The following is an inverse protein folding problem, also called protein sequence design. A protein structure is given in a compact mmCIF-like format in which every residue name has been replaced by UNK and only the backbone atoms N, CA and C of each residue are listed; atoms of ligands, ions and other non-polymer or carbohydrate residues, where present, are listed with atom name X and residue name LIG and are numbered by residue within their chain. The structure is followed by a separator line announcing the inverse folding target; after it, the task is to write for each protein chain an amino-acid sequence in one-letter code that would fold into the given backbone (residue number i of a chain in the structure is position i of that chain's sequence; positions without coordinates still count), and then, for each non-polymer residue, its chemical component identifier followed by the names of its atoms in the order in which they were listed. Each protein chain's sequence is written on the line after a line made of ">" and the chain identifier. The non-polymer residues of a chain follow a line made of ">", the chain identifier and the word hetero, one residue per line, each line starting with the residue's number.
data_IF_537872917772
#
_entry.id   IF_537872917772
#
_cell.length_a   1.000
_cell.length_b   1.000
_cell.length_c   1.000
_cell.angle_alpha   90.00
_cell.angle_beta   90.00
_cell.angle_gamma   90.00
#
_symmetry.space_group_name_H-M   'P 1'
#
loop_
_entity.id
_entity.type
_entity.pdbx_description
1 polymer ?
#
# COMPACT_ATOMS: atom_id res chain seq x y z
N UNK A 1 1.94 4.33 -18.03
CA UNK A 1 2.35 3.95 -16.99
C UNK A 1 1.52 5.17 -16.19
N UNK A 2 0.26 4.70 -15.57
CA UNK A 2 -0.06 5.64 -14.70
C UNK A 2 1.01 5.95 -13.90
N UNK A 3 0.87 7.65 -13.22
CA UNK A 3 2.44 8.01 -12.84
C UNK A 3 1.54 7.86 -11.37
N UNK A 4 2.85 7.63 -10.30
CA UNK A 4 2.55 7.12 -9.01
C UNK A 4 3.28 8.15 -7.99
N UNK A 5 3.16 8.40 -7.19
CA UNK A 5 3.91 9.35 -6.52
C UNK A 5 3.72 8.81 -4.64
N UNK A 6 4.63 8.36 -4.25
CA UNK A 6 5.01 7.94 -2.91
C UNK A 6 4.76 8.69 -1.83
N UNK A 7 3.73 8.35 -0.84
CA UNK A 7 3.35 9.36 -0.06
C UNK A 7 3.89 9.21 1.67
N UNK A 8 3.81 7.34 1.59
CA UNK A 8 5.00 7.20 2.94
C UNK A 8 4.95 5.94 2.77
N UNK A 9 6.33 5.59 3.03
CA UNK A 9 7.44 4.37 3.49
C UNK A 9 7.66 3.87 4.66
N UNK A 10 7.38 2.70 5.01
CA UNK A 10 7.98 2.09 6.37
C UNK A 10 8.62 0.73 6.30
N UNK A 11 9.73 0.20 6.86
CA UNK A 11 10.09 -0.89 6.81
C UNK A 11 9.78 -1.63 7.46
N UNK A 12 9.26 -3.09 7.23
CA UNK A 12 8.46 -3.74 8.41
C UNK A 12 9.32 -4.51 9.31
N UNK A 13 9.20 -5.15 10.54
CA UNK A 13 10.04 -6.41 10.81
C UNK A 13 10.09 -7.46 10.07
N UNK A 14 11.27 -8.04 9.95
CA UNK A 14 11.59 -9.69 9.36
C UNK A 14 12.01 -8.80 7.77
N UNK A 15 11.90 -7.45 7.27
CA UNK A 15 12.23 -7.28 5.90
C UNK A 15 11.24 -7.06 5.31
N UNK A 16 11.43 -5.97 4.07
CA UNK A 16 10.48 -5.47 3.33
C UNK A 16 10.37 -4.21 3.80
N UNK A 17 9.04 -3.70 3.47
CA UNK A 17 8.32 -2.81 3.68
C UNK A 17 6.39 -2.29 3.43
N UNK A 18 6.13 -1.50 3.97
CA UNK A 18 4.66 -0.92 3.50
C UNK A 18 4.95 0.59 2.93
N UNK A 19 4.05 0.69 1.27
CA UNK A 19 4.35 1.70 1.09
C UNK A 19 2.85 2.09 0.61
N UNK A 20 2.61 3.64 1.00
CA UNK A 20 1.46 4.19 0.87
C UNK A 20 1.52 4.83 -0.68
N UNK A 21 0.69 4.24 -1.44
CA UNK A 21 0.76 5.35 -3.02
C UNK A 21 -0.20 5.90 -3.49
N UNK A 22 -0.45 7.14 -4.34
CA UNK A 22 -1.43 7.53 -5.06
C UNK A 22 -1.43 7.09 -6.59
N UNK A 23 -2.51 6.57 -6.52
CA UNK A 23 -3.23 6.63 -8.18
C UNK A 23 -3.82 7.21 -8.75
N UNK A 24 -4.11 7.63 -10.28
CA UNK A 24 -4.88 8.43 -10.64
C UNK A 24 -5.00 10.06 -10.59
N UNK A 25 -5.02 10.47 -11.50
CA UNK A 25 -5.64 11.88 -12.09
C UNK A 25 -6.36 12.81 -10.68
N UNK A 26 -5.43 13.86 -9.70
CA UNK A 26 -5.98 14.91 -8.71
C UNK A 26 -7.51 15.27 -9.16
N UNK A 27 -8.19 15.03 -10.59
CA UNK A 27 -8.94 15.66 -11.04
C UNK A 27 -9.94 14.50 -11.13
N UNK A 28 -9.86 13.36 -11.02
CA UNK A 28 -10.47 12.40 -11.15
C UNK A 28 -11.35 11.60 -10.49
N UNK A 29 -10.56 11.83 -8.85
CA UNK A 29 -10.59 11.77 -7.52
C UNK A 29 -9.16 11.26 -7.29
N UNK A 30 -9.34 11.32 -5.92
CA UNK A 30 -7.98 10.80 -5.24
C UNK A 30 -8.16 8.91 -4.53
N UNK A 31 -7.64 8.54 -5.15
CA UNK A 31 -7.60 6.83 -4.62
C UNK A 31 -5.93 7.17 -4.17
N UNK A 32 -5.88 6.21 -3.27
CA UNK A 32 -4.61 5.98 -2.47
C UNK A 32 -4.60 4.40 -2.01
N UNK A 33 -3.52 3.46 -1.94
CA UNK A 33 -2.96 2.57 -1.64
C UNK A 33 -2.24 2.31 -0.61
N UNK A 34 -2.38 1.26 0.13
CA UNK A 34 -1.30 0.92 1.06
C UNK A 34 -0.81 -0.67 0.06
N UNK A 35 0.20 -0.89 -0.06
CA UNK A 35 1.36 -2.12 -0.49
C UNK A 35 1.86 -2.79 0.50
N UNK A 36 2.23 -3.48 0.45
CA UNK A 36 3.08 -4.61 1.09
C UNK A 36 4.56 -5.22 0.60
N UNK A 37 5.80 -4.54 0.05
CA UNK A 37 6.56 -5.24 0.04
C UNK A 37 7.14 -6.05 0.90
N UNK A 38 7.46 -7.36 0.88
CA UNK A 38 7.76 -8.05 1.82
C UNK A 38 9.53 -8.93 1.71
N UNK A 39 10.25 -8.18 0.62
CA UNK A 39 11.99 -8.40 0.15
C UNK A 39 12.49 -7.50 0.15
N UNK A 40 13.87 -7.41 0.83
CA UNK A 40 14.43 -6.69 1.43
C UNK A 40 15.34 -6.29 0.15
N UNK A 41 15.18 -7.08 -1.47
CA UNK A 41 16.12 -7.18 -2.54
C UNK A 41 14.80 -6.74 -3.70
N UNK A 42 14.36 -5.69 -4.20
CA UNK A 42 13.50 -4.97 -5.46
C UNK A 42 13.65 -5.96 -6.49
N UNK A 43 14.81 -6.40 -6.74
CA UNK A 43 15.21 -6.88 -8.10
C UNK A 43 14.88 -8.47 -8.05
N UNK A 44 14.57 -9.21 -7.38
CA UNK A 44 14.30 -10.48 -7.31
C UNK A 44 13.20 -11.34 -7.48
N UNK A 45 12.16 -9.72 -8.11
CA UNK A 45 11.25 -10.37 -9.47
C UNK A 45 10.60 -9.46 -9.98
N UNK A 46 11.49 -8.61 -10.68
CA UNK A 46 11.04 -7.86 -12.20
C UNK A 46 9.93 -8.31 -12.52
N UNK A 47 8.42 -7.31 -12.79
CA UNK A 47 7.31 -7.62 -13.12
C UNK A 47 6.19 -8.14 -12.49
N UNK A 48 6.81 -8.30 -10.97
CA UNK A 48 5.48 -9.21 -9.79
C UNK A 48 5.05 -7.40 -9.37
N UNK A 49 4.08 -7.26 -9.26
CA UNK A 49 3.45 -5.87 -8.34
C UNK A 49 3.26 -6.29 -7.04
N UNK A 50 3.73 -5.73 -6.37
CA UNK A 50 3.87 -5.59 -5.01
C UNK A 50 2.30 -5.71 -4.58
N UNK A 51 1.59 -6.36 -3.64
CA UNK A 51 0.34 -6.37 -3.13
C UNK A 51 -0.39 -5.28 -2.46
N UNK A 52 -1.24 -4.92 -2.85
CA UNK A 52 -2.11 -3.93 -2.70
C UNK A 52 -2.93 -4.80 -1.70
N UNK A 53 -2.95 -4.02 -0.20
CA UNK A 53 -3.44 -5.21 1.30
C UNK A 53 -4.60 -4.09 1.30
N UNK A 54 -5.10 -2.67 1.55
CA UNK A 54 -5.76 -1.61 1.37
C UNK A 54 -5.65 -0.97 0.23
N UNK A 55 -6.98 -0.62 0.02
CA UNK A 55 -7.43 0.82 -0.69
C UNK A 55 -8.23 2.21 -0.24
N UNK A 56 -7.95 3.36 -0.35
CA UNK A 56 -8.68 4.19 -0.11
C UNK A 56 -9.24 5.56 -1.09
N UNK A 57 -10.60 5.92 -1.34
CA UNK A 57 -10.48 6.60 -2.30
C UNK A 57 -11.61 8.04 -1.44
N UNK A 58 -11.56 8.99 -1.97
CA UNK A 58 -11.84 10.34 -1.71
C UNK A 58 -12.17 11.77 -1.97
N UNK A 59 -12.81 12.87 -1.67
CA UNK A 59 -12.46 13.79 -2.18
C UNK A 59 -11.15 14.77 -1.66
N UNK A 60 -11.06 14.05 -0.59
CA UNK A 60 -10.02 15.04 0.79
C UNK A 60 -9.04 13.95 0.82
N UNK A 61 -7.47 14.41 0.05
CA UNK A 61 -6.46 13.89 -0.24
C UNK A 61 -6.17 13.08 1.91
N UNK A 62 -6.05 14.25 2.43
CA UNK A 62 -5.74 13.94 3.48
C UNK A 62 -6.25 12.57 4.21
N UNK A 63 -7.50 13.01 4.16
CA UNK A 63 -8.48 11.62 4.82
C UNK A 63 -8.14 10.47 4.54
N UNK A 64 -8.09 10.29 3.33
CA UNK A 64 -7.59 9.02 2.79
C UNK A 64 -6.56 8.45 2.74
N UNK A 65 -5.39 8.98 3.14
CA UNK A 65 -3.93 8.89 3.92
C UNK A 65 -3.84 8.76 5.15
N UNK A 66 -4.68 9.40 5.20
CA UNK A 66 -4.47 9.78 7.08
C UNK A 66 -4.98 7.64 7.70
N UNK A 67 -6.45 6.88 7.00
CA UNK A 67 -6.70 5.96 7.18
C UNK A 67 -5.81 5.03 6.73
N UNK A 68 -4.96 5.18 5.72
CA UNK A 68 -3.98 3.72 5.18
C UNK A 68 -2.97 4.23 5.74
N UNK A 69 -2.38 5.59 6.72
CA UNK A 69 -1.15 5.47 7.40
C UNK A 69 -1.46 4.51 8.80
N UNK A 70 -3.10 4.72 9.41
CA UNK A 70 -2.92 4.11 10.71
C UNK A 70 -3.26 2.57 10.81
N UNK A 71 -3.62 2.15 9.68
CA UNK A 71 -2.82 0.53 9.18
C UNK A 71 -1.51 0.08 9.16
N UNK A 72 -0.88 1.25 8.16
CA UNK A 72 0.10 1.14 7.96
C UNK A 72 1.25 1.19 9.41
N UNK A 73 0.92 2.27 10.21
CA UNK A 73 1.39 1.93 11.28
C UNK A 73 1.57 1.03 12.22
N UNK A 74 0.58 -0.05 12.17
CA UNK A 74 0.24 -1.02 13.16
C UNK A 74 0.61 -2.46 12.11
N UNK A 75 1.81 -3.36 13.17
CA UNK A 75 2.51 -4.48 12.30
C UNK A 75 1.18 -5.43 12.45
N UNK A 76 0.36 -5.80 13.58
CA UNK A 76 -1.31 -6.39 13.49
C UNK A 76 -1.97 -5.77 12.25
N UNK A 77 -2.46 -4.64 12.33
CA UNK A 77 -3.26 -4.55 11.23
C UNK A 77 -2.54 -4.71 9.83
N UNK A 78 -1.49 -4.30 9.62
CA UNK A 78 -0.23 -5.13 8.26
C UNK A 78 -0.96 -6.50 7.72
N UNK A 79 -0.46 -6.90 9.13
CA UNK A 79 -0.84 -8.62 8.97
C UNK A 79 -2.22 -9.36 8.95
N UNK A 80 -2.77 -8.80 9.53
CA UNK A 80 -4.48 -8.97 9.35
C UNK A 80 -4.76 -8.69 7.78
N UNK A 81 -4.20 -7.66 7.32
CA UNK A 81 -4.35 -7.16 5.60
C UNK A 81 -4.00 -7.86 4.94
N UNK A 82 -2.93 -8.06 5.24
CA UNK A 82 -2.15 -9.39 4.24
C UNK A 82 -2.80 -10.64 4.26
N UNK A 83 -3.43 -11.09 5.48
CA UNK A 83 -4.22 -11.98 5.52
C UNK A 83 -5.22 -12.68 4.92
N UNK A 84 -6.17 -11.42 4.97
CA UNK A 84 -7.28 -11.50 4.29
C UNK A 84 -7.36 -11.36 2.71
N UNK A 85 -5.95 -10.31 2.40
CA UNK A 85 -5.74 -10.49 1.08
C UNK A 85 -5.65 -11.89 0.55
N UNK A 86 -4.59 -12.58 1.29
CA UNK A 86 -3.92 -14.32 0.62
C UNK A 86 -5.61 -15.35 0.50
N UNK A 87 -6.05 -14.91 1.46
CA UNK A 87 -7.66 -15.82 1.92
C UNK A 87 -8.34 -15.77 0.66
N UNK A 88 -8.80 -14.29 0.41
CA UNK A 88 -9.58 -13.82 -1.00
C UNK A 88 -9.16 -13.72 -2.15
N UNK A 89 -7.86 -14.78 -2.09
CA UNK A 89 -7.34 -15.13 -3.28
C UNK A 89 -7.15 -16.50 -3.90
N UNK A 90 -7.67 -17.22 -2.94
CA UNK A 90 -8.30 -18.93 -3.02
C UNK A 90 -9.44 -19.47 -3.65
#
# INVERSE_FOLDING_TARGET
>A
MAERSSLYTRPLPGGGYVEIDQTGDPVAGFCVRLRVERRADPQRRAGHQAPVIATAEGTEPGAAVAELREIAASNVSVAQRIQRWQTGRG
#
